data_IF_898059886586
#
_entry.id   IF_898059886586
#
_cell.length_a   1.000
_cell.length_b   1.000
_cell.length_c   1.000
_cell.angle_alpha   90.00
_cell.angle_beta   90.00
_cell.angle_gamma   90.00
#
_symmetry.space_group_name_H-M   'P 1'
#
loop_
_entity.id
_entity.type
_entity.pdbx_description
1 polymer ?
#
# COMPACT_ATOMS: atom_id res chain seq x y z
N UNK A 1 -42.78 -8.90 33.68
CA UNK A 1 -41.51 -9.75 33.60
C UNK A 1 -41.86 -10.17 31.96
N UNK A 2 -42.95 -10.45 31.59
CA UNK A 2 -42.19 -10.72 30.18
C UNK A 2 -41.90 -9.61 29.16
N UNK A 3 -42.18 -8.15 29.23
CA UNK A 3 -41.66 -7.45 28.44
C UNK A 3 -40.11 -6.79 28.79
N UNK A 4 -39.54 -6.95 29.88
CA UNK A 4 -38.50 -7.08 30.40
C UNK A 4 -37.52 -8.23 29.66
N UNK A 5 -38.04 -9.47 30.01
CA UNK A 5 -37.24 -10.03 28.99
C UNK A 5 -37.13 -10.37 27.48
N UNK A 6 -38.17 -9.63 26.69
CA UNK A 6 -38.33 -9.42 25.65
C UNK A 6 -37.12 -8.56 25.05
N UNK A 7 -36.91 -7.68 26.03
CA UNK A 7 -36.18 -6.45 25.48
C UNK A 7 -34.80 -6.75 26.28
N UNK A 8 -34.12 -8.10 26.44
CA UNK A 8 -32.91 -8.41 26.80
C UNK A 8 -32.68 -9.09 25.40
N UNK A 9 -34.01 -9.98 25.00
CA UNK A 9 -33.63 -11.16 23.69
C UNK A 9 -33.22 -9.97 22.90
N UNK A 10 -33.82 -8.87 22.78
CA UNK A 10 -33.83 -8.29 20.90
C UNK A 10 -32.43 -7.38 21.21
N UNK A 11 -31.81 -7.02 22.10
CA UNK A 11 -30.44 -6.52 22.50
C UNK A 11 -29.60 -7.87 22.41
N UNK A 12 -29.84 -8.62 22.94
CA UNK A 12 -28.65 -9.89 21.93
C UNK A 12 -28.56 -10.18 20.95
N UNK A 13 -29.84 -10.20 20.08
CA UNK A 13 -30.00 -10.74 18.93
C UNK A 13 -29.40 -9.70 18.09
N UNK A 14 -29.67 -8.23 18.56
CA UNK A 14 -28.85 -7.01 17.73
C UNK A 14 -27.45 -7.15 17.84
N UNK A 15 -26.92 -7.40 18.92
CA UNK A 15 -25.34 -7.83 19.39
C UNK A 15 -24.63 -9.21 18.07
N UNK A 16 -25.36 -10.09 18.25
CA UNK A 16 -25.60 -11.04 17.29
C UNK A 16 -25.76 -11.01 15.94
N UNK A 17 -26.94 -10.15 15.45
CA UNK A 17 -27.11 -9.33 14.27
C UNK A 17 -25.72 -8.71 13.23
N UNK A 18 -24.75 -7.89 14.85
CA UNK A 18 -23.69 -7.03 14.59
C UNK A 18 -22.26 -7.80 14.03
N UNK A 19 -22.13 -9.24 14.94
CA UNK A 19 -21.26 -9.82 15.07
C UNK A 19 -21.14 -10.56 13.59
N UNK A 20 -22.10 -10.87 12.80
CA UNK A 20 -22.20 -11.91 12.01
C UNK A 20 -22.15 -10.48 10.82
N UNK A 21 -22.50 -9.69 10.79
CA UNK A 21 -22.51 -8.25 9.98
C UNK A 21 -21.13 -7.75 9.81
N UNK A 22 -20.28 -8.32 10.73
CA UNK A 22 -18.62 -7.62 10.95
C UNK A 22 -17.85 -8.92 10.36
N UNK A 23 -18.45 -10.59 10.08
CA UNK A 23 -17.65 -11.40 9.86
C UNK A 23 -17.92 -11.11 8.34
N UNK A 24 -19.03 -10.59 7.06
CA UNK A 24 -19.35 -10.29 5.91
C UNK A 24 -18.58 -9.55 5.42
N UNK A 25 -18.07 -8.32 6.22
CA UNK A 25 -17.31 -7.38 5.60
C UNK A 25 -15.92 -7.50 5.84
N UNK A 26 -15.42 -8.45 7.00
CA UNK A 26 -13.80 -8.96 6.93
C UNK A 26 -13.91 -9.92 5.19
N UNK A 27 -14.51 -11.23 5.24
CA UNK A 27 -14.44 -11.89 4.20
C UNK A 27 -14.62 -11.09 3.10
N UNK A 28 -14.88 -9.83 2.16
CA UNK A 28 -14.98 -9.37 1.41
C UNK A 28 -14.01 -8.55 0.58
N UNK A 29 -12.67 -8.26 1.85
CA UNK A 29 -11.48 -7.66 1.30
C UNK A 29 -10.34 -8.35 1.11
N UNK A 30 -10.37 -9.94 0.74
CA UNK A 30 -9.55 -10.91 0.29
C UNK A 30 -9.87 -10.95 -1.11
N UNK A 31 -10.74 -10.43 -2.28
CA UNK A 31 -10.96 -10.24 -3.12
C UNK A 31 -9.65 -9.56 -3.78
N UNK A 32 -8.84 -10.18 -3.99
CA UNK A 32 -7.31 -10.24 -4.94
C UNK A 32 -6.66 -8.94 -4.19
N UNK A 33 -5.32 -9.41 -3.17
CA UNK A 33 -4.11 -9.04 -3.28
C UNK A 33 -3.49 -8.41 -4.35
N UNK A 34 -4.13 -7.69 -5.64
CA UNK A 34 -2.77 -7.16 -6.41
C UNK A 34 -1.78 -6.89 -5.90
N UNK A 35 -0.96 -7.42 -5.93
CA UNK A 35 0.34 -7.18 -5.01
C UNK A 35 0.77 -5.52 -5.71
N UNK A 36 1.08 -4.87 -5.26
CA UNK A 36 1.51 -3.58 -5.67
C UNK A 36 3.30 -3.19 -5.60
N UNK A 37 3.59 -2.72 -6.18
CA UNK A 37 4.97 -2.26 -5.88
C UNK A 37 5.03 -0.58 -6.42
N UNK A 38 5.61 0.11 -5.72
CA UNK A 38 6.32 1.85 -5.49
C UNK A 38 7.26 1.77 -6.20
N UNK A 39 7.67 2.16 -7.17
CA UNK A 39 8.66 2.53 -7.65
C UNK A 39 9.24 4.14 -8.10
N UNK A 40 9.53 4.49 -7.69
CA UNK A 40 10.38 6.04 -8.29
C UNK A 40 11.95 6.20 -8.84
N UNK A 41 11.77 6.86 -9.80
CA UNK A 41 12.44 6.67 -11.08
C UNK A 41 12.60 8.09 -11.34
N UNK A 42 13.71 8.36 -12.13
CA UNK A 42 13.73 9.15 -13.22
C UNK A 42 12.62 10.17 -14.08
N UNK A 43 12.24 11.13 -14.49
CA UNK A 43 11.37 11.29 -15.43
C UNK A 43 11.70 10.93 -16.57
N UNK A 44 10.77 10.36 -17.49
CA UNK A 44 10.99 10.24 -18.87
C UNK A 44 11.65 8.80 -19.23
N UNK A 45 12.11 8.28 -18.06
CA UNK A 45 13.08 7.04 -17.83
C UNK A 45 12.73 5.56 -18.29
N UNK A 46 11.93 5.69 -18.42
CA UNK A 46 10.97 4.16 -19.15
C UNK A 46 10.10 4.31 -19.82
N UNK A 47 9.66 3.92 -21.01
CA UNK A 47 8.47 3.52 -21.84
C UNK A 47 6.97 3.11 -20.76
N UNK A 48 6.04 4.28 -20.85
CA UNK A 48 4.89 3.66 -20.44
C UNK A 48 4.10 2.43 -20.49
N UNK A 49 4.62 2.06 -22.00
CA UNK A 49 4.08 0.70 -22.35
C UNK A 49 4.68 -0.68 -21.78
N UNK A 50 5.91 -0.46 -21.15
CA UNK A 50 6.37 -1.39 -20.63
C UNK A 50 6.02 -1.56 -19.33
N UNK A 51 5.65 -0.90 -18.41
CA UNK A 51 4.72 -0.82 -17.21
C UNK A 51 3.69 -1.53 -17.30
N UNK A 52 2.72 -1.09 -18.67
CA UNK A 52 1.60 -1.84 -18.54
C UNK A 52 1.89 -3.13 -19.15
N UNK A 53 2.75 -3.44 -19.93
CA UNK A 53 2.83 -5.05 -20.48
C UNK A 53 3.33 -5.55 -18.56
N UNK A 54 4.28 -4.97 -18.10
CA UNK A 54 4.75 -5.88 -16.83
C UNK A 54 3.40 -6.13 -15.89
N UNK A 55 2.30 -5.01 -15.74
CA UNK A 55 1.17 -5.31 -15.26
C UNK A 55 0.27 -6.15 -15.78
N UNK A 56 0.32 -6.70 -16.84
CA UNK A 56 -0.92 -7.39 -17.33
C UNK A 56 0.18 -8.70 -17.35
N UNK A 57 1.38 -8.83 -17.32
CA UNK A 57 1.84 -10.51 -17.26
C UNK A 57 1.80 -10.69 -16.12
N UNK A 58 2.26 -9.58 -15.27
CA UNK A 58 2.43 -10.19 -13.41
C UNK A 58 1.40 -9.97 -12.81
N UNK A 59 0.38 -9.11 -12.89
CA UNK A 59 -1.01 -8.95 -12.22
C UNK A 59 -0.67 -8.17 -11.06
N UNK A 60 0.31 -7.71 -10.69
CA UNK A 60 1.44 -6.88 -9.98
C UNK A 60 0.77 -4.98 -10.71
N UNK A 61 0.39 -4.71 -9.42
CA UNK A 61 0.23 -2.96 -10.18
C UNK A 61 1.58 -2.32 -9.46
N UNK A 62 1.88 -1.38 -10.58
CA UNK A 62 2.75 -0.15 -10.27
C UNK A 62 2.52 1.10 -10.48
N UNK A 63 2.92 1.77 -9.03
CA UNK A 63 2.63 3.17 -8.33
C UNK A 63 3.86 3.39 -8.43
N UNK A 64 3.85 4.66 -10.03
CA UNK A 64 4.93 4.53 -10.70
C UNK A 64 5.26 6.44 -10.37
N UNK A 65 6.36 6.56 -9.34
CA UNK A 65 6.40 8.19 -8.95
C UNK A 65 7.95 8.45 -9.99
N UNK A 66 8.00 10.05 -10.35
CA UNK A 66 9.31 10.51 -10.68
C UNK A 66 9.65 11.15 -10.14
N UNK A 67 11.05 11.71 -9.64
CA UNK A 67 11.76 12.57 -9.35
C UNK A 67 12.79 13.57 -10.70
N UNK A 68 13.33 14.63 -10.11
CA UNK A 68 13.71 16.09 -11.32
C UNK A 68 15.83 15.60 -10.61
N UNK A 69 15.79 15.31 -9.55
CA UNK A 69 16.64 15.44 -8.58
C UNK A 69 17.13 14.45 -7.47
N UNK A 70 18.52 13.71 -7.62
CA UNK A 70 18.50 12.92 -6.13
C UNK A 70 18.37 13.82 -4.52
N UNK A 71 18.51 14.42 -5.15
CA UNK A 71 18.41 15.62 -3.69
C UNK A 71 16.90 15.07 -3.24
N UNK A 72 16.26 15.86 -4.12
CA UNK A 72 14.60 15.23 -3.83
C UNK A 72 13.95 14.15 -3.39
N UNK A 73 14.85 12.94 -4.28
CA UNK A 73 14.27 11.65 -4.22
C UNK A 73 14.97 11.12 -2.57
N UNK A 74 16.72 11.61 -2.39
CA UNK A 74 16.87 11.20 -1.01
C UNK A 74 16.15 11.64 0.54
N UNK A 75 15.30 12.90 -0.01
CA UNK A 75 14.97 13.78 1.23
C UNK A 75 13.64 13.36 1.13
N UNK A 76 12.64 12.63 -0.12
CA UNK A 76 11.63 12.24 0.04
C UNK A 76 11.62 10.65 0.92
N UNK A 77 12.69 9.57 0.30
CA UNK A 77 12.66 8.51 1.06
C UNK A 77 13.42 8.57 2.12
N UNK A 78 14.33 9.58 2.69
CA UNK A 78 14.54 10.07 4.31
C UNK A 78 12.98 10.45 5.09
N UNK A 79 12.62 11.41 4.97
CA UNK A 79 11.28 12.11 5.64
C UNK A 79 9.91 10.58 5.77
N UNK A 80 10.23 9.60 5.26
CA UNK A 80 9.97 8.05 5.46
C UNK A 80 8.44 8.11 5.04
N UNK A 81 7.54 9.29 4.82
CA UNK A 81 5.98 9.76 4.87
C UNK A 81 5.41 8.56 3.25
N UNK A 82 6.10 7.99 2.00
CA UNK A 82 6.30 7.58 1.69
C UNK A 82 6.57 6.25 1.27
N UNK A 83 6.42 4.97 1.09
CA UNK A 83 7.57 3.64 1.18
C UNK A 83 7.64 3.65 -0.27
N UNK A 84 8.65 3.09 -0.92
CA UNK A 84 9.03 2.73 -2.25
C UNK A 84 9.82 1.27 -1.94
N UNK A 85 9.28 0.54 -2.90
CA UNK A 85 10.22 -0.50 -3.24
C UNK A 85 11.00 -0.49 -3.66
N UNK A 86 11.42 0.06 -4.75
CA UNK A 86 12.87 0.08 -6.13
C UNK A 86 12.76 1.85 -5.93
N UNK A 87 13.95 2.43 -5.89
CA UNK A 87 13.98 3.71 -6.26
C UNK A 87 15.51 3.39 -7.42
N UNK A 88 15.91 4.55 -8.08
CA UNK A 88 16.52 4.66 -9.18
C UNK A 88 17.67 5.50 -8.99
N UNK A 89 18.84 6.08 -7.98
CA UNK A 89 19.83 6.89 -7.65
C UNK A 89 20.50 6.84 -8.55
N UNK A 90 21.48 7.88 -8.62
CA UNK A 90 22.49 8.04 -9.23
C UNK A 90 23.92 7.45 -8.74
N UNK A 91 25.00 7.12 -9.04
CA UNK A 91 26.15 6.01 -8.20
C UNK A 91 26.59 6.98 -6.84
N UNK A 92 26.97 8.26 -7.12
CA UNK A 92 27.33 8.83 -5.52
C UNK A 92 26.03 9.03 -4.33
N UNK A 93 24.87 8.79 -5.21
CA UNK A 93 23.90 8.88 -3.79
C UNK A 93 23.46 7.92 -3.23
N UNK A 94 23.71 6.64 -4.14
CA UNK A 94 24.07 5.42 -3.49
C UNK A 94 25.13 5.04 -2.42
N UNK A 95 26.34 5.38 -2.71
CA UNK A 95 26.94 5.15 -1.88
C UNK A 95 26.80 6.44 -0.53
N UNK A 96 26.52 7.69 -1.04
CA UNK A 96 25.70 8.12 0.33
C UNK A 96 24.51 7.65 1.37
N UNK A 97 23.54 7.37 0.90
CA UNK A 97 22.50 6.25 1.06
C UNK A 97 23.09 5.37 2.12
N UNK A 98 24.19 4.58 1.64
CA UNK A 98 24.72 3.26 2.00
C UNK A 98 25.29 3.44 3.40
N UNK A 99 26.06 4.33 3.50
CA UNK A 99 26.76 4.86 4.64
C UNK A 99 25.25 5.57 5.48
N UNK A 100 24.94 6.54 5.39
CA UNK A 100 23.66 6.88 6.04
C UNK A 100 22.98 5.55 6.82
N UNK A 101 22.86 4.46 6.03
CA UNK A 101 21.64 3.32 6.63
C UNK A 101 23.06 2.29 7.53
N UNK A 102 24.22 2.30 7.61
CA UNK A 102 25.12 1.84 8.29
C UNK A 102 25.80 2.89 9.56
N UNK A 103 24.97 3.63 9.86
CA UNK A 103 25.22 4.63 11.36
C UNK A 103 24.12 5.11 12.12
#
# INVERSE_FOLDING_TARGET
MKRFLQLIILSVAIGLLCLFLSQKFTAKNQSGTGKKIYVYNWGEYIDPKLIKNFQKETGIKVVYETFDSNEAMEAKIRNGGTHYDVAFPSEYTVQKMKICYYR
#
